data_IF_289015677880
#
_entry.id   IF_289015677880
#
_cell.length_a   1.000
_cell.length_b   1.000
_cell.length_c   1.000
_cell.angle_alpha   90.00
_cell.angle_beta   90.00
_cell.angle_gamma   90.00
#
_symmetry.space_group_name_H-M   'P 1'
#
loop_
_entity.id
_entity.type
_entity.pdbx_description
1 polymer ?
#
# COMPACT_ATOMS: atom_id res chain seq x y z
N UNK A 1 -1.72 -15.72 -8.91
CA UNK A 1 -1.38 -14.35 -9.10
C UNK A 1 -2.03 -13.57 -7.99
N UNK A 2 -1.19 -12.89 -6.72
CA UNK A 2 -1.32 -11.80 -6.39
C UNK A 2 -0.87 -10.51 -6.90
N UNK A 3 -1.73 -9.64 -7.35
CA UNK A 3 -1.60 -8.56 -8.38
C UNK A 3 -1.31 -6.72 -7.56
N UNK A 4 -0.55 -6.81 -7.36
CA UNK A 4 -0.15 -5.27 -6.11
C UNK A 4 -0.35 -3.98 -7.26
N UNK A 5 -1.05 -2.93 -6.80
CA UNK A 5 -1.34 -1.79 -7.13
C UNK A 5 -0.32 -0.67 -6.65
N UNK A 6 0.35 -0.37 -7.44
CA UNK A 6 1.06 0.91 -7.11
C UNK A 6 0.53 2.35 -8.13
N UNK A 7 0.82 3.41 -7.76
CA UNK A 7 0.48 5.15 -8.42
C UNK A 7 1.74 4.92 -9.54
N UNK A 8 2.75 4.61 -8.62
CA UNK A 8 4.14 4.55 -9.54
C UNK A 8 5.52 4.05 -8.78
N UNK A 9 6.94 4.72 -9.03
CA UNK A 9 7.95 4.12 -8.13
C UNK A 9 8.43 5.26 -7.39
N UNK A 10 7.90 6.19 -7.06
CA UNK A 10 8.47 7.71 -6.43
C UNK A 10 9.28 7.62 -5.27
N UNK A 11 9.36 6.38 -4.23
CA UNK A 11 9.81 6.57 -3.07
C UNK A 11 9.32 7.22 -1.79
N UNK A 12 7.75 6.61 -1.76
CA UNK A 12 7.15 6.74 -0.08
C UNK A 12 7.20 5.08 0.43
N UNK A 13 7.10 5.55 1.37
CA UNK A 13 7.24 4.17 2.26
C UNK A 13 5.75 3.47 2.33
N UNK A 14 4.70 4.03 2.34
CA UNK A 14 3.38 2.77 0.98
C UNK A 14 4.37 1.92 0.10
N UNK A 15 4.82 2.57 -0.71
CA UNK A 15 5.42 1.84 -2.08
C UNK A 15 6.51 0.77 -1.60
N UNK A 16 7.49 1.23 -1.13
CA UNK A 16 8.38 0.22 -0.31
C UNK A 16 8.30 -0.73 0.28
N UNK A 17 7.02 -0.82 1.01
CA UNK A 17 6.13 -1.62 1.80
C UNK A 17 5.57 -2.54 0.82
N UNK A 18 4.76 -2.10 -0.16
CA UNK A 18 4.24 -3.23 -0.82
C UNK A 18 5.48 -3.75 -1.48
N UNK A 19 6.32 -3.00 -2.17
CA UNK A 19 7.42 -3.79 -2.96
C UNK A 19 8.29 -5.33 -2.14
N UNK A 20 8.29 -4.91 -0.46
CA UNK A 20 8.52 -5.80 0.18
C UNK A 20 8.07 -7.49 0.21
N UNK A 21 6.82 -6.51 0.68
CA UNK A 21 5.82 -7.51 0.67
C UNK A 21 5.80 -8.88 -0.99
N UNK A 22 5.66 -7.70 -2.00
CA UNK A 22 5.62 -8.45 -3.06
C UNK A 22 7.01 -9.34 -3.04
N UNK A 23 8.04 -8.90 -3.20
CA UNK A 23 9.10 -9.62 -3.03
C UNK A 23 9.39 -11.06 -1.82
N UNK A 24 8.49 -10.44 -0.69
CA UNK A 24 8.80 -11.57 0.49
C UNK A 24 7.83 -12.79 -0.23
N UNK A 25 6.73 -12.19 -0.75
CA UNK A 25 5.87 -13.71 -1.61
C UNK A 25 6.59 -13.94 -3.00
N UNK A 26 7.04 -13.35 -3.86
CA UNK A 26 8.09 -13.55 -4.86
C UNK A 26 8.73 -14.81 -3.83
N UNK A 27 9.76 -14.76 -3.05
CA UNK A 27 11.02 -15.56 -2.65
C UNK A 27 10.48 -16.19 -2.35
N UNK A 28 9.22 -16.82 -1.89
CA UNK A 28 8.61 -17.85 -0.99
C UNK A 28 7.54 -18.65 -2.29
N UNK A 29 7.86 -18.64 -3.68
CA UNK A 29 7.62 -19.55 -4.59
C UNK A 29 5.91 -18.99 -4.89
N UNK A 30 4.94 -17.85 -4.61
CA UNK A 30 3.98 -17.24 -5.04
C UNK A 30 4.05 -16.71 -6.43
N UNK A 31 2.96 -17.01 -7.20
CA UNK A 31 3.07 -15.91 -8.35
C UNK A 31 2.81 -14.40 -7.92
N UNK A 32 3.30 -13.34 -8.19
CA UNK A 32 3.00 -11.86 -7.90
C UNK A 32 3.38 -11.40 -9.41
N UNK A 33 2.35 -10.24 -9.43
CA UNK A 33 2.70 -9.47 -10.25
C UNK A 33 2.73 -7.40 -9.51
N UNK A 34 2.80 -6.55 -10.70
CA UNK A 34 2.66 -4.95 -10.12
C UNK A 34 2.41 -4.52 -11.01
N UNK A 35 0.90 -3.90 -10.69
CA UNK A 35 0.63 -2.85 -12.07
C UNK A 35 0.49 -1.55 -11.63
N UNK A 36 1.39 -0.36 -12.32
CA UNK A 36 1.57 0.35 -12.10
C UNK A 36 0.68 1.65 -12.99
N UNK A 37 0.94 2.87 -12.61
CA UNK A 37 -0.31 3.92 -13.47
C UNK A 37 0.49 4.63 -14.52
N UNK A 38 1.71 4.45 -13.82
CA UNK A 38 3.24 5.35 -14.64
C UNK A 38 4.02 4.93 -14.20
N UNK A 39 5.06 3.76 -15.23
CA UNK A 39 5.82 3.32 -14.99
C UNK A 39 7.42 4.17 -14.52
N UNK A 40 7.43 5.06 -13.46
CA UNK A 40 8.30 5.71 -13.07
C UNK A 40 8.77 6.57 -11.89
N UNK A 41 10.20 6.06 -11.72
CA UNK A 41 10.76 6.20 -10.27
C UNK A 41 11.90 5.12 -9.75
N UNK A 42 12.40 5.51 -8.79
CA UNK A 42 13.55 4.76 -7.87
C UNK A 42 13.42 3.13 -7.59
N UNK A 43 12.09 3.30 -7.19
CA UNK A 43 11.72 1.97 -6.58
C UNK A 43 11.38 0.92 -7.23
N UNK A 44 11.58 1.10 -8.78
CA UNK A 44 11.66 0.07 -10.11
C UNK A 44 12.37 -1.08 -9.92
N UNK A 45 13.69 -0.41 -9.23
CA UNK A 45 15.08 -1.39 -9.29
C UNK A 45 14.83 -2.54 -8.22
N UNK A 46 13.74 -2.25 -7.13
CA UNK A 46 13.35 -3.34 -6.07
C UNK A 46 12.12 -4.50 -6.44
N UNK A 47 12.04 -4.31 -7.87
CA UNK A 47 11.01 -5.49 -8.33
C UNK A 47 11.77 -6.51 -9.10
N UNK A 48 12.21 -7.69 -8.48
CA UNK A 48 12.15 -8.76 -9.14
C UNK A 48 12.90 -8.88 -10.65
N UNK A 49 13.41 -8.87 -11.32
CA UNK A 49 13.56 -9.02 -12.93
C UNK A 49 12.41 -9.88 -13.63
N UNK A 50 12.22 -11.29 -13.10
CA UNK A 50 11.22 -12.45 -12.97
C UNK A 50 9.36 -11.85 -12.53
N UNK A 51 9.47 -10.71 -12.27
CA UNK A 51 7.92 -10.14 -11.69
C UNK A 51 7.31 -9.63 -13.40
N UNK A 52 6.47 -9.44 -13.18
CA UNK A 52 5.66 -8.62 -14.55
C UNK A 52 5.41 -7.53 -14.13
N UNK A 53 5.46 -6.56 -14.83
CA UNK A 53 5.03 -5.52 -14.55
C UNK A 53 3.95 -4.49 -15.42
N UNK A 54 3.08 -4.54 -14.82
CA UNK A 54 1.50 -3.87 -16.19
C UNK A 54 1.72 -2.03 -15.67
N UNK A 55 2.10 -1.69 -16.82
CA UNK A 55 1.99 -0.20 -17.08
C UNK A 55 0.68 0.36 -17.93
N UNK A 56 -0.13 0.97 -17.11
CA UNK A 56 -1.49 1.63 -17.87
C UNK A 56 -1.27 3.22 -18.33
N UNK A 57 0.08 3.98 -18.41
CA UNK A 57 0.57 4.37 -19.11
C UNK A 57 -0.88 5.54 -18.64
N UNK A 58 -0.97 6.15 -17.39
CA UNK A 58 -1.76 7.16 -16.75
C UNK A 58 -1.25 7.78 -15.78
N UNK A 59 -1.16 9.46 -15.74
CA UNK A 59 -1.19 9.83 -14.74
C UNK A 59 -1.87 10.85 -13.75
N UNK A 60 -3.29 9.94 -13.83
CA UNK A 60 -4.06 10.72 -12.94
C UNK A 60 -4.96 9.49 -12.74
N UNK A 61 -5.02 9.45 -11.30
CA UNK A 61 -6.58 8.90 -10.90
C UNK A 61 -7.97 8.39 -11.95
N UNK A 62 -8.13 9.36 -12.37
CA UNK A 62 -9.51 8.91 -12.87
C UNK A 62 -9.55 9.05 -14.53
N UNK A 63 -8.33 8.86 -15.10
CA UNK A 63 -7.95 8.57 -16.80
C UNK A 63 -7.32 7.04 -16.04
N UNK A 64 -6.70 6.75 -15.18
CA UNK A 64 -6.85 5.12 -14.65
C UNK A 64 -7.79 4.04 -14.03
N UNK A 65 -8.74 4.74 -14.30
CA UNK A 65 -9.53 3.80 -14.32
C UNK A 65 -10.65 2.87 -14.70
N UNK A 66 -10.87 3.41 -15.78
CA UNK A 66 -11.44 2.52 -17.08
C UNK A 66 -10.00 1.40 -17.49
N UNK A 67 -8.77 1.55 -17.68
CA UNK A 67 -7.69 0.92 -17.98
C UNK A 67 -7.32 0.07 -16.64
N UNK A 68 -7.66 0.28 -15.67
CA UNK A 68 -7.60 -0.55 -14.29
C UNK A 68 -8.41 -1.38 -14.18
N UNK A 69 -9.92 -1.26 -14.44
CA UNK A 69 -10.63 -2.47 -14.83
C UNK A 69 -10.28 -3.72 -15.36
N UNK A 70 -10.09 -2.47 -16.83
CA UNK A 70 -10.26 -3.50 -18.19
C UNK A 70 -8.79 -4.56 -17.93
N UNK A 71 -7.93 -4.01 -17.03
CA UNK A 71 -6.53 -4.61 -16.93
C UNK A 71 -7.28 -5.71 -15.92
N UNK A 72 -7.68 -5.37 -14.86
CA UNK A 72 -7.79 -6.41 -14.11
C UNK A 72 -8.81 -7.64 -14.54
N UNK A 73 -10.00 -7.29 -15.09
CA UNK A 73 -10.73 -8.13 -16.04
C UNK A 73 -10.02 -9.42 -16.58
N UNK A 74 -8.81 -8.96 -17.41
CA UNK A 74 -8.17 -9.78 -18.39
C UNK A 74 -7.07 -9.66 -17.73
N UNK A 75 -6.29 -9.55 -16.91
CA UNK A 75 -5.73 -10.48 -16.28
C UNK A 75 -6.51 -11.42 -14.78
N UNK A 76 -7.06 -11.31 -14.41
CA UNK A 76 -8.15 -11.81 -13.75
C UNK A 76 -7.48 -12.55 -12.39
N UNK A 77 -6.60 -12.14 -11.70
CA UNK A 77 -5.83 -11.79 -10.68
C UNK A 77 -6.38 -12.73 -9.04
N UNK A 78 -5.91 -13.59 -8.89
CA UNK A 78 -6.78 -14.28 -7.60
C UNK A 78 -7.01 -12.88 -6.31
N UNK A 79 -6.13 -12.34 -6.35
CA UNK A 79 -5.96 -11.34 -5.28
C UNK A 79 -4.91 -9.85 -5.37
N UNK A 80 -6.33 -8.91 -5.53
CA UNK A 80 -5.99 -7.66 -5.79
C UNK A 80 -5.40 -6.74 -4.53
N UNK A 81 -4.12 -6.54 -4.26
CA UNK A 81 -3.85 -5.63 -3.36
C UNK A 81 -3.50 -4.06 -3.52
N UNK A 82 -3.99 -3.16 -2.68
CA UNK A 82 -3.21 -2.07 -2.31
C UNK A 82 -3.10 -1.85 -1.63
N UNK A 83 -2.38 -0.69 -0.83
CA UNK A 83 -1.74 0.36 0.14
C UNK A 83 -2.06 1.33 0.52
N UNK A 84 -2.29 2.66 -0.95
CA UNK A 84 -2.72 4.06 -0.80
C UNK A 84 -4.43 4.15 -0.46
N UNK A 85 -4.58 4.85 -0.16
CA UNK A 85 -6.25 5.35 0.79
C UNK A 85 -6.84 5.83 -0.20
N UNK A 86 -6.32 6.73 -1.33
CA UNK A 86 -7.15 7.11 -2.20
C UNK A 86 -7.30 6.08 -3.43
N UNK A 87 -6.39 4.49 -4.18
CA UNK A 87 -6.74 4.03 -4.75
C UNK A 87 -7.32 2.85 -3.81
N UNK A 88 -7.29 2.80 -2.83
CA UNK A 88 -8.15 1.20 -1.89
C UNK A 88 -9.82 2.35 -1.88
N UNK A 89 -10.05 3.67 -2.27
CA UNK A 89 -11.36 3.98 -2.12
C UNK A 89 -11.58 3.97 -3.69
N UNK A 90 -10.86 4.04 -4.89
CA UNK A 90 -11.36 3.74 -5.95
C UNK A 90 -11.36 2.35 -6.68
N UNK A 91 -10.71 1.08 -6.29
CA UNK A 91 -10.60 -0.31 -6.55
C UNK A 91 -11.94 -0.21 -5.80
N UNK A 92 -12.27 -0.47 -4.48
CA UNK A 92 -13.80 -0.41 -3.40
C UNK A 92 -14.88 0.41 -4.46
N UNK A 93 -15.01 1.22 -4.98
CA UNK A 93 -15.89 2.25 -5.79
C UNK A 93 -16.15 1.42 -7.04
N UNK A 94 -15.34 0.57 -7.55
CA UNK A 94 -15.53 0.01 -8.91
C UNK A 94 -15.81 -1.45 -8.81
N UNK A 95 -15.48 -1.98 -7.20
CA UNK A 95 -15.47 -3.31 -6.94
C UNK A 95 -16.62 -4.51 -8.02
N UNK A 96 -18.21 -3.42 -7.52
CA UNK A 96 -18.94 -4.34 -8.70
C UNK A 96 -18.78 -4.45 -10.22
N UNK A 97 -17.88 -3.69 -10.74
CA UNK A 97 -17.38 -4.29 -11.65
C UNK A 97 -16.22 -4.96 -12.16
N UNK A 98 -15.41 -5.73 -11.64
CA UNK A 98 -14.98 -6.59 -11.17
C UNK A 98 -15.62 -8.41 -11.24
N UNK A 99 -14.75 -9.23 -11.42
CA UNK A 99 -15.02 -10.94 -11.08
C UNK A 99 -15.42 -11.19 -9.76
N UNK A 100 -16.62 -11.44 -9.42
CA UNK A 100 -16.57 -12.12 -7.77
C UNK A 100 -15.42 -12.42 -7.67
N UNK A 101 -14.77 -13.67 -8.23
CA UNK A 101 -13.45 -14.10 -7.69
C UNK A 101 -12.54 -13.38 -7.21
N UNK A 102 -12.45 -12.34 -8.12
CA UNK A 102 -10.81 -11.18 -7.53
C UNK A 102 -11.28 -10.48 -6.41
N UNK A 103 -10.18 -11.14 -5.04
CA UNK A 103 -9.78 -10.41 -3.59
C UNK A 103 -9.50 -9.35 -3.91
N UNK A 104 -10.15 -8.15 -3.14
CA UNK A 104 -9.78 -6.82 -2.91
C UNK A 104 -8.91 -6.96 -1.49
N UNK A 105 -8.05 -6.77 -1.18
CA UNK A 105 -6.73 -6.76 0.04
C UNK A 105 -6.58 -5.22 0.09
N UNK A 106 -7.36 -4.36 0.55
CA UNK A 106 -6.24 -3.42 1.43
C UNK A 106 -5.38 -2.80 2.44
N UNK A 107 -4.68 -2.33 1.93
CA UNK A 107 -3.80 -1.71 3.47
C UNK A 107 -4.37 -0.21 3.58
N UNK A 108 -4.32 -0.04 5.14
CA UNK A 108 -3.69 1.30 5.22
C UNK A 108 -2.56 1.30 5.74
N UNK A 109 -1.74 2.54 5.72
CA UNK A 109 -0.46 2.72 5.70
C UNK A 109 -0.34 3.94 6.98
N UNK A 110 -1.36 4.65 7.09
CA UNK A 110 -1.94 5.88 8.13
C UNK A 110 -2.62 5.90 8.99
N UNK A 111 -2.86 6.18 10.20
CA UNK A 111 -4.20 6.45 10.70
C UNK A 111 -5.42 7.38 9.92
N UNK A 112 -6.59 6.80 9.77
CA UNK A 112 -7.40 7.72 8.96
C UNK A 112 -7.61 8.62 9.81
N UNK A 113 -7.73 8.44 11.37
CA UNK A 113 -8.27 9.76 12.12
C UNK A 113 -6.92 11.21 11.82
N UNK A 114 -6.08 10.49 11.43
CA UNK A 114 -4.19 11.58 11.01
C UNK A 114 -5.01 11.90 9.69
N UNK A 115 -4.88 11.31 9.14
CA UNK A 115 -4.55 11.31 7.74
C UNK A 115 -5.87 11.60 6.73
N UNK A 116 -6.86 11.73 7.03
CA UNK A 116 -8.58 12.32 6.34
C UNK A 116 -8.57 13.65 6.55
N UNK A 117 -8.01 14.26 7.76
CA UNK A 117 -8.60 16.07 7.88
C UNK A 117 -7.75 17.02 7.23
N UNK A 118 -6.43 15.74 6.93
CA UNK A 118 -5.26 17.20 5.82
C UNK A 118 -6.01 16.44 4.35
N UNK A 119 -7.04 16.21 3.80
CA UNK A 119 -7.79 15.76 2.58
C UNK A 119 -8.38 17.23 2.11
N UNK A 120 -7.97 17.21 0.77
CA UNK A 120 -8.99 18.68 0.46
C UNK A 120 -10.46 18.53 1.11
N UNK A 121 -11.15 17.24 0.96
CA UNK A 121 -12.60 17.35 1.19
C UNK A 121 -12.52 16.40 2.08
N UNK A 122 -12.13 16.70 3.73
CA UNK A 122 -12.02 15.25 4.81
C UNK A 122 -13.41 14.83 5.03
N UNK A 123 -14.48 15.47 5.00
CA UNK A 123 -15.93 14.64 5.54
C UNK A 123 -16.37 13.87 4.13
N UNK A 124 -16.04 14.30 2.92
CA UNK A 124 -16.41 13.28 1.55
C UNK A 124 -15.42 12.00 1.57
N UNK A 125 -14.22 12.05 2.14
CA UNK A 125 -13.37 11.41 1.88
C UNK A 125 -13.72 10.14 2.73
N UNK A 126 -14.03 10.83 4.10
CA UNK A 126 -14.50 9.90 5.04
C UNK A 126 -16.10 8.93 5.37
N UNK A 127 -16.58 10.06 4.50
CA UNK A 127 -17.71 9.43 4.12
C UNK A 127 -17.43 8.22 3.06
N UNK A 128 -16.78 8.30 1.91
CA UNK A 128 -16.53 6.90 1.08
C UNK A 128 -15.59 5.75 2.05
N UNK A 129 -14.76 6.44 3.39
CA UNK A 129 -14.25 5.35 3.86
C UNK A 129 -15.37 4.33 4.29
N UNK A 130 -16.40 5.13 5.02
CA UNK A 130 -17.10 4.28 5.61
C UNK A 130 -17.91 3.24 4.85
N UNK A 131 -19.02 3.56 3.90
CA UNK A 131 -19.18 3.42 2.80
C UNK A 131 -18.72 2.17 2.21
N UNK A 132 -17.48 2.05 1.76
CA UNK A 132 -16.26 1.53 0.91
C UNK A 132 -15.44 0.62 1.31
N UNK A 133 -14.80 0.78 2.89
CA UNK A 133 -14.46 -0.08 2.89
C UNK A 133 -14.70 -1.51 3.58
N UNK A 134 -16.10 -1.84 3.65
CA UNK A 134 -17.18 -2.87 4.21
C UNK A 134 -17.23 -3.64 2.72
N UNK A 135 -16.90 -3.43 1.56
CA UNK A 135 -16.71 -4.08 0.55
C UNK A 135 -15.19 -4.81 0.42
N UNK A 136 -14.27 -4.28 0.74
CA UNK A 136 -13.09 -5.31 0.94
C UNK A 136 -12.99 -6.75 1.28
N UNK A 137 -12.62 -7.29 1.00
CA UNK A 137 -12.72 -8.81 1.40
C UNK A 137 -11.42 -9.00 2.40
N UNK A 138 -10.63 -8.10 2.36
CA UNK A 138 -9.55 -7.89 3.67
C UNK A 138 -8.93 -6.88 3.34
N UNK A 139 -8.73 -6.36 4.76
CA UNK A 139 -8.37 -4.78 5.27
C UNK A 139 -7.39 -5.20 6.42
N UNK A 140 -6.10 -4.63 5.81
CA UNK A 140 -4.95 -4.70 6.70
C UNK A 140 -4.79 -3.87 7.25
N UNK A 141 -4.17 -3.87 8.50
CA UNK A 141 -4.23 -2.94 9.29
C UNK A 141 -2.74 -2.65 10.06
N UNK A 142 -1.59 -1.70 10.15
CA UNK A 142 -0.78 -1.68 11.01
C UNK A 142 -0.57 -1.72 12.31
N UNK A 143 -1.55 -1.96 12.71
CA UNK A 143 -1.52 -1.82 14.32
C UNK A 143 -2.83 -1.91 14.72
N UNK A 144 -3.10 -3.02 15.80
CA UNK A 144 -4.07 -2.40 16.81
C UNK A 144 -4.99 -1.23 16.98
N UNK A 145 -4.41 -0.37 17.29
CA UNK A 145 -5.30 1.32 17.17
C UNK A 145 -5.77 0.99 15.97
N UNK A 146 -5.04 1.07 14.78
CA UNK A 146 -6.33 1.16 13.46
C UNK A 146 -7.24 0.68 13.29
N UNK A 147 -6.71 -0.87 13.28
CA UNK A 147 -8.44 -1.88 13.55
C UNK A 147 -9.12 -1.34 14.69
N UNK A 148 -8.78 -1.02 15.69
CA UNK A 148 -10.10 -0.40 16.82
C UNK A 148 -10.68 0.83 16.17
N UNK A 149 -9.85 1.59 15.12
CA UNK A 149 -10.45 2.41 14.66
C UNK A 149 -11.71 2.62 13.19
N UNK A 150 -11.14 0.88 12.58
CA UNK A 150 -11.94 0.84 11.43
C UNK A 150 -13.49 -0.09 11.95
N UNK A 151 -13.01 -0.52 13.05
CA UNK A 151 -14.36 -0.76 13.48
C UNK A 151 -15.64 -0.35 14.19
N UNK A 152 -14.92 0.76 15.27
CA UNK A 152 -15.27 1.85 16.02
C UNK A 152 -16.02 3.17 14.64
N UNK A 153 -15.09 3.87 14.45
CA UNK A 153 -15.57 4.97 13.34
C UNK A 153 -15.88 4.72 11.69
N UNK A 154 -15.64 3.38 11.48
CA UNK A 154 -15.91 3.33 10.04
C UNK A 154 -16.84 2.12 9.53
N UNK A 155 -17.04 1.43 10.66
CA UNK A 155 -18.16 0.45 10.77
C UNK A 155 -17.63 -0.92 10.41
N UNK A 156 -16.58 -1.10 10.09
CA UNK A 156 -15.42 -2.27 8.90
C UNK A 156 -16.29 -3.86 10.10
N UNK A 157 -16.45 -4.63 9.54
CA UNK A 157 -16.08 -5.91 10.39
C UNK A 157 -14.91 -6.10 10.44
N UNK A 158 -14.94 -6.97 12.43
CA UNK A 158 -13.59 -7.32 12.63
C UNK A 158 -13.17 -8.75 11.74
N UNK A 159 -13.97 -9.41 11.04
CA UNK A 159 -14.45 -10.69 10.55
C UNK A 159 -12.85 -10.45 8.97
N UNK A 160 -12.63 -9.46 8.76
CA UNK A 160 -12.19 -9.05 7.80
C UNK A 160 -10.61 -8.13 7.38
N UNK A 161 -10.42 -8.08 8.88
CA UNK A 161 -9.49 -6.93 9.21
C UNK A 161 -8.06 -7.75 9.62
N UNK A 162 -7.15 -7.90 9.45
CA UNK A 162 -5.92 -8.14 9.85
C UNK A 162 -4.84 -7.34 9.95
N UNK A 163 -3.99 -7.94 11.21
CA UNK A 163 -3.10 -6.86 11.23
C UNK A 163 -1.66 -7.47 11.15
N UNK A 164 -0.90 -6.52 10.30
CA UNK A 164 -0.18 -6.85 9.42
C UNK A 164 1.24 -5.63 9.41
N UNK A 165 2.14 -5.38 10.59
CA UNK A 165 3.03 -4.31 11.00
C UNK A 165 4.01 -4.26 9.65
N UNK A 166 4.70 -2.86 9.68
CA UNK A 166 5.60 -2.81 8.43
C UNK A 166 6.29 -3.55 8.10
N UNK A 167 6.87 -4.64 6.83
CA UNK A 167 7.93 -5.40 6.94
C UNK A 167 8.94 -5.04 6.95
N UNK A 168 10.08 -5.14 7.42
CA UNK A 168 11.26 -4.62 7.24
C UNK A 168 12.57 -5.90 6.87
N UNK A 169 13.57 -4.97 5.58
CA UNK A 169 14.13 -6.08 5.26
C UNK A 169 15.03 -5.90 5.70
N UNK A 170 15.63 -6.77 6.55
CA UNK A 170 16.98 -6.56 8.01
C UNK A 170 18.23 -6.92 7.19
N UNK A 171 18.16 -7.85 6.57
CA UNK A 171 19.41 -8.47 5.96
C UNK A 171 19.78 -6.75 4.42
N UNK A 172 18.74 -6.87 3.81
CA UNK A 172 19.25 -5.19 3.21
C UNK A 172 19.81 -3.92 3.94
N UNK A 173 19.45 -4.33 5.22
CA UNK A 173 19.83 -2.87 6.08
C UNK A 173 20.93 -3.11 6.67
N UNK A 174 21.26 -4.60 7.14
CA UNK A 174 22.65 -4.85 7.64
C UNK A 174 24.14 -4.56 6.31
N UNK A 175 23.52 -5.70 5.52
CA UNK A 175 24.90 -5.59 4.07
C UNK A 175 24.66 -3.95 3.68
N UNK A 176 23.79 -2.85 3.74
CA UNK A 176 23.72 -1.52 3.39
C UNK A 176 24.67 -0.60 4.37
N UNK A 177 24.39 -1.64 5.72
CA UNK A 177 25.04 -0.62 6.65
C UNK A 177 26.68 -0.11 6.68
N UNK A 178 26.86 1.11 6.88
CA UNK A 178 28.85 1.55 7.25
C UNK A 178 28.80 1.38 8.37
N UNK A 179 30.39 0.84 8.50
CA UNK A 179 30.43 0.58 9.86
C UNK A 179 30.53 1.46 10.62
N UNK A 180 29.73 1.58 11.81
CA UNK A 180 29.57 3.04 13.04
C UNK A 180 30.69 3.72 13.64
N UNK A 181 31.03 4.68 12.98
CA UNK A 181 31.87 5.46 13.31
C UNK A 181 31.30 5.99 14.91
N UNK A 182 32.01 5.35 15.98
CA UNK A 182 31.84 5.37 17.05
C UNK A 182 31.88 7.24 17.77
N UNK A 183 31.18 7.96 18.20
CA UNK A 183 30.96 9.27 18.26
C UNK A 183 31.95 9.41 19.43
N UNK A 184 33.52 9.51 19.76
CA UNK A 184 33.51 9.11 21.29
C UNK A 184 33.59 10.15 22.00
N UNK A 185 32.79 11.03 21.91
CA UNK A 185 32.88 12.09 22.57
C UNK A 185 32.49 12.46 24.03
N UNK A 186 31.95 10.59 24.55
CA UNK A 186 31.22 11.19 26.28
C UNK A 186 30.09 11.34 26.14
N UNK A 187 29.09 12.54 25.31
CA UNK A 187 28.04 12.74 25.22
C UNK A 187 27.33 11.67 24.58
N UNK A 188 25.64 11.71 24.95
CA UNK A 188 24.71 10.83 24.36
C UNK A 188 24.01 11.61 23.16
N UNK A 189 24.47 10.87 21.98
CA UNK A 189 23.70 11.02 20.51
C UNK A 189 22.75 10.80 19.85
N UNK A 190 21.66 11.58 20.19
CA UNK A 190 20.31 11.15 19.39
C UNK A 190 20.74 11.82 18.25
N UNK A 191 19.49 10.71 17.11
CA UNK A 191 19.90 10.39 16.04
C UNK A 191 18.23 10.31 15.09
N UNK A 192 17.75 11.39 14.29
CA UNK A 192 16.53 11.34 13.90
C UNK A 192 16.40 11.39 12.52
N UNK A 193 15.74 10.21 12.04
CA UNK A 193 15.69 9.95 10.58
C UNK A 193 14.13 10.51 9.77
N UNK A 194 13.78 11.06 8.50
CA UNK A 194 12.50 11.32 8.68
C UNK A 194 12.29 12.15 7.52
N UNK A 195 11.04 12.54 6.80
CA UNK A 195 10.70 13.50 6.26
C UNK A 195 10.36 14.72 7.09
N UNK A 196 10.77 16.07 6.87
CA UNK A 196 9.99 17.39 7.62
C UNK A 196 9.17 17.10 6.97
N UNK A 197 7.92 16.92 7.18
CA UNK A 197 6.41 17.05 7.51
C UNK A 197 5.53 16.97 8.56
N UNK A 198 4.77 18.03 8.56
CA UNK A 198 3.67 18.14 9.73
C UNK A 198 3.10 16.83 10.20
N UNK A 199 3.29 15.41 9.49
CA UNK A 199 2.92 14.44 9.89
C UNK A 199 4.22 13.46 10.83
N UNK A 200 5.25 14.46 11.26
CA UNK A 200 6.21 13.81 12.14
C UNK A 200 6.56 14.37 13.13
#
# INVERSE_FOLDING_TARGET
>A
MVLFILPHFSGGGAERVALNLLTGLHNRGHCVGVLVFNKSGPLISMVPNNVLIYNLDTHTLKRSIVPLVTTLRKLNPRVVFSTLGYINVALLAVRWLLPKKIEIWVREANLPSISLPNNPYPKLITALYRLLYKRADKLICTSIKMKNEFISVFLVSESIIEILPNPVDVDLIRSSSLPVKRFDNGGVCYISSGRLTFQK
#
